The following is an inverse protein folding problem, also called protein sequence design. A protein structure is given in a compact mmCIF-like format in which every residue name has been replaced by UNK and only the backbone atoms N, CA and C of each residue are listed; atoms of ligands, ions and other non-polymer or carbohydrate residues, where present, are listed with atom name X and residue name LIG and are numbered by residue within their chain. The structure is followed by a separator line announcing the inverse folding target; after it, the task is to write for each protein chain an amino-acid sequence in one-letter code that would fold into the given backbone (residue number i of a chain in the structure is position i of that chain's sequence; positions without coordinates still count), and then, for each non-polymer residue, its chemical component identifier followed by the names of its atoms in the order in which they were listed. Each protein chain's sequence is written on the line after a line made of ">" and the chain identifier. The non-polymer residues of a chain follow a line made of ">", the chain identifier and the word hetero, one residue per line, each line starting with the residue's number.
data_IF_182427603874
#
_entry.id   IF_182427603874
#
_cell.length_a   1.000
_cell.length_b   1.000
_cell.length_c   1.000
_cell.angle_alpha   90.00
_cell.angle_beta   90.00
_cell.angle_gamma   90.00
#
_symmetry.space_group_name_H-M   'P 1'
#
loop_
_entity.id
_entity.type
_entity.pdbx_description
1 polymer ?
#
# COMPACT_ATOMS: atom_id res chain seq x y z
N UNK A 1 -6.49 44.00 86.74
CA UNK A 1 -7.43 44.52 85.76
C UNK A 1 -8.62 44.39 85.44
N UNK A 2 -9.12 45.44 85.20
CA UNK A 2 -10.66 45.30 85.27
C UNK A 2 -11.24 44.13 84.01
N UNK A 3 -12.31 43.53 83.95
CA UNK A 3 -12.79 42.64 83.11
C UNK A 3 -13.25 43.31 81.79
N UNK A 4 -13.46 44.56 81.67
CA UNK A 4 -13.67 45.65 80.46
C UNK A 4 -12.12 45.06 79.39
N UNK A 5 -11.07 45.24 80.21
CA UNK A 5 -9.16 45.29 79.14
C UNK A 5 -9.58 43.86 78.88
N UNK A 6 -10.10 42.92 79.83
CA UNK A 6 -9.54 41.75 79.55
C UNK A 6 -10.24 41.12 77.64
N UNK A 7 -11.43 41.79 77.92
CA UNK A 7 -12.46 41.25 76.64
C UNK A 7 -11.85 42.34 75.64
N UNK A 8 -11.63 43.39 75.73
CA UNK A 8 -10.80 43.94 74.44
C UNK A 8 -9.91 43.51 74.23
N UNK A 9 -8.53 43.07 75.01
CA UNK A 9 -7.47 42.40 74.20
C UNK A 9 -7.93 40.83 73.58
N UNK A 10 -8.79 40.08 74.31
CA UNK A 10 -9.63 39.06 73.83
C UNK A 10 -9.86 39.03 72.23
N UNK A 11 -10.77 40.42 72.21
CA UNK A 11 -11.52 40.47 71.09
C UNK A 11 -10.63 41.05 69.81
N UNK A 12 -9.67 41.79 70.30
CA UNK A 12 -8.28 42.44 69.71
C UNK A 12 -7.63 41.48 68.95
N UNK A 13 -7.33 40.36 69.98
CA UNK A 13 -6.36 39.13 69.62
C UNK A 13 -7.71 37.84 69.05
N UNK A 14 -9.05 38.33 68.78
CA UNK A 14 -9.26 37.58 67.78
C UNK A 14 -10.23 38.13 66.15
N UNK A 15 -10.09 39.33 66.29
CA UNK A 15 -9.81 39.86 65.03
C UNK A 15 -8.29 40.05 64.41
N UNK A 16 -7.18 39.76 65.04
CA UNK A 16 -5.89 39.53 64.04
C UNK A 16 -5.56 38.47 63.63
N UNK A 17 -6.24 37.20 64.53
CA UNK A 17 -6.31 35.55 63.78
C UNK A 17 -7.31 35.48 62.93
N UNK A 18 -8.61 36.42 62.51
CA UNK A 18 -9.44 36.15 61.58
C UNK A 18 -8.55 36.81 60.18
N UNK A 19 -8.46 37.91 60.36
CA UNK A 19 -7.15 38.97 59.38
C UNK A 19 -6.46 37.94 58.79
N UNK A 20 -5.36 37.22 60.18
CA UNK A 20 -4.57 36.31 59.72
C UNK A 20 -4.61 34.79 58.79
N UNK A 21 -5.89 34.64 58.81
CA UNK A 21 -6.62 33.37 58.23
C UNK A 21 -7.08 33.92 57.29
N UNK A 22 -7.89 35.12 56.82
CA UNK A 22 -8.10 35.60 55.62
C UNK A 22 -7.14 35.83 54.55
N UNK A 23 -5.71 36.59 54.99
CA UNK A 23 -4.63 36.89 54.30
C UNK A 23 -4.09 35.69 53.93
N UNK A 24 -4.03 34.54 54.66
CA UNK A 24 -3.28 33.09 54.54
C UNK A 24 -3.98 32.34 53.11
N UNK A 25 -5.59 32.63 53.53
CA UNK A 25 -6.40 32.18 52.07
C UNK A 25 -6.47 32.70 50.96
N UNK A 26 -6.32 33.82 51.11
CA UNK A 26 -6.40 34.56 49.86
C UNK A 26 -5.02 34.33 49.35
N UNK A 27 -3.68 34.37 50.00
CA UNK A 27 -2.35 33.92 49.26
C UNK A 27 -2.33 32.83 49.14
N UNK A 28 -2.69 31.80 49.47
CA UNK A 28 -2.57 30.55 49.18
C UNK A 28 -3.42 29.83 47.65
N UNK A 29 -4.87 30.95 47.87
CA UNK A 29 -5.95 30.83 46.51
C UNK A 29 -5.00 31.63 45.34
N UNK A 30 -4.33 32.48 45.77
CA UNK A 30 -3.50 33.51 44.82
C UNK A 30 -2.36 32.69 43.84
N UNK A 31 -2.24 31.59 44.44
CA UNK A 31 -0.57 31.00 44.34
C UNK A 31 -0.97 29.93 43.59
N UNK A 32 -2.12 28.93 43.90
CA UNK A 32 -3.03 28.08 43.41
C UNK A 32 -3.36 27.99 41.92
N UNK A 33 -3.86 29.31 41.94
CA UNK A 33 -4.71 29.81 40.67
C UNK A 33 -3.30 30.01 39.54
N UNK A 34 -2.22 30.69 40.34
CA UNK A 34 -1.11 31.38 39.19
C UNK A 34 -0.58 29.77 39.15
N UNK A 35 -0.27 28.85 39.89
CA UNK A 35 0.43 27.86 39.57
C UNK A 35 -0.65 26.84 38.56
N UNK A 36 -1.26 26.45 39.00
CA UNK A 36 -2.61 26.20 37.81
C UNK A 36 -2.46 26.83 36.36
N UNK A 37 -2.41 27.92 36.56
CA UNK A 37 -2.64 28.73 35.28
C UNK A 37 -1.32 28.35 34.42
N UNK A 38 0.24 28.30 35.10
CA UNK A 38 1.40 28.63 34.02
C UNK A 38 1.30 26.94 34.11
N UNK A 39 0.81 25.57 35.22
CA UNK A 39 0.77 24.54 34.73
C UNK A 39 0.42 24.32 33.29
N UNK A 40 -1.11 24.78 33.21
CA UNK A 40 -1.76 24.43 32.05
C UNK A 40 -1.26 25.30 31.00
N UNK A 41 -0.98 26.39 31.31
CA UNK A 41 -0.19 26.91 29.84
C UNK A 41 0.53 26.08 29.02
N UNK A 42 1.83 25.35 30.02
CA UNK A 42 2.82 24.97 29.77
C UNK A 42 2.32 23.65 29.32
N UNK A 43 1.47 22.64 29.92
CA UNK A 43 0.46 21.88 29.48
C UNK A 43 0.18 22.10 28.00
N UNK A 44 -0.51 23.44 28.14
CA UNK A 44 -0.93 23.31 26.45
C UNK A 44 0.23 23.75 25.02
N UNK A 45 1.19 24.33 25.72
CA UNK A 45 2.34 24.23 25.14
C UNK A 45 2.52 22.86 24.59
N UNK A 46 3.40 22.31 25.45
CA UNK A 46 3.50 20.67 25.03
C UNK A 46 2.69 19.78 24.41
N UNK A 47 1.59 19.92 24.46
CA UNK A 47 0.46 19.23 23.65
C UNK A 47 0.32 20.16 22.91
N UNK A 48 0.29 21.14 22.15
CA UNK A 48 0.31 21.78 20.95
C UNK A 48 1.61 21.42 19.68
N UNK A 49 2.93 21.40 20.84
CA UNK A 49 3.98 20.79 20.47
C UNK A 49 3.86 19.09 19.76
N UNK A 50 3.42 18.57 21.03
CA UNK A 50 3.87 16.85 20.55
C UNK A 50 2.78 16.80 19.07
N UNK A 51 1.29 17.25 19.43
CA UNK A 51 0.48 17.27 18.29
C UNK A 51 0.95 17.81 16.88
N UNK A 52 1.37 18.51 16.66
CA UNK A 52 2.28 19.44 15.67
C UNK A 52 2.81 18.36 15.23
N UNK A 53 4.22 18.27 16.08
CA UNK A 53 5.44 16.64 15.84
C UNK A 53 4.64 15.47 15.06
N UNK A 54 3.47 15.14 15.71
CA UNK A 54 2.48 13.80 15.08
C UNK A 54 1.93 13.92 13.95
N UNK A 55 1.46 15.24 13.80
CA UNK A 55 0.61 15.58 12.89
C UNK A 55 1.66 15.77 11.46
N UNK A 56 2.94 16.20 11.37
CA UNK A 56 3.74 15.84 10.66
C UNK A 56 4.41 14.71 10.33
N UNK A 57 4.68 14.01 11.31
CA UNK A 57 5.04 12.99 10.99
C UNK A 57 3.86 12.05 9.59
N UNK A 58 2.55 11.80 10.51
CA UNK A 58 1.50 11.77 9.70
C UNK A 58 1.47 12.25 8.57
N UNK A 59 1.99 13.40 7.91
CA UNK A 59 1.83 14.11 7.20
C UNK A 59 2.74 13.38 5.61
N UNK A 60 3.80 13.06 6.71
CA UNK A 60 4.82 12.63 5.83
C UNK A 60 4.71 11.44 5.30
N UNK A 61 3.98 10.61 6.38
CA UNK A 61 3.69 9.45 6.14
C UNK A 61 2.52 9.08 5.33
N UNK A 62 1.84 9.66 5.21
CA UNK A 62 0.50 9.37 3.93
C UNK A 62 1.31 10.35 2.65
N UNK A 63 1.73 11.56 2.56
CA UNK A 63 3.10 11.74 1.47
C UNK A 63 3.49 10.37 0.66
N UNK A 64 4.69 9.40 1.60
CA UNK A 64 5.29 8.65 1.36
C UNK A 64 4.38 7.18 0.51
N UNK A 65 3.34 6.90 1.47
CA UNK A 65 2.29 6.17 1.21
C UNK A 65 1.37 6.42 -0.15
N UNK A 66 1.05 7.58 -0.76
CA UNK A 66 0.67 8.31 -1.91
C UNK A 66 1.76 8.16 -3.13
N UNK A 67 2.79 8.14 -2.94
CA UNK A 67 3.91 8.05 -3.64
C UNK A 67 3.98 6.49 -4.02
N UNK A 68 4.19 5.70 -2.74
CA UNK A 68 4.44 4.40 -3.45
C UNK A 68 2.86 3.74 -3.86
N UNK A 69 1.83 4.34 -3.57
CA UNK A 69 0.52 3.86 -4.53
C UNK A 69 0.70 4.06 -5.83
N UNK A 70 1.21 5.85 -6.21
CA UNK A 70 1.20 6.27 -7.70
C UNK A 70 2.22 5.06 -8.26
N UNK A 71 3.47 5.11 -7.88
CA UNK A 71 4.62 3.55 -8.30
C UNK A 71 3.89 2.93 -8.76
N UNK A 72 2.97 2.00 -7.73
CA UNK A 72 2.29 0.93 -7.71
C UNK A 72 1.17 1.16 -8.93
N UNK A 73 0.30 2.04 -9.22
CA UNK A 73 -0.08 2.02 -10.01
C UNK A 73 0.35 2.24 -11.38
N UNK A 74 0.89 2.95 -11.78
CA UNK A 74 1.75 2.95 -12.88
C UNK A 74 2.78 2.12 -13.63
N UNK A 75 2.81 0.79 -12.30
CA UNK A 75 3.91 -0.34 -12.93
C UNK A 75 2.45 -1.31 -13.15
N UNK A 76 1.60 -0.97 -12.35
CA UNK A 76 0.23 -1.98 -13.17
C UNK A 76 -0.16 -1.76 -14.58
N UNK A 77 -0.21 -0.49 -14.54
CA UNK A 77 -0.78 0.24 -15.54
C UNK A 77 0.71 -0.32 -16.78
N UNK A 78 2.07 -0.18 -16.72
CA UNK A 78 2.35 -0.62 -17.68
C UNK A 78 2.73 -2.55 -17.70
N UNK A 79 2.47 -3.03 -16.99
CA UNK A 79 2.16 -4.67 -17.41
C UNK A 79 1.19 -4.64 -18.09
N UNK A 80 -0.08 -4.24 -17.48
CA UNK A 80 -1.27 -4.21 -18.67
C UNK A 80 -1.43 -4.49 -19.89
N UNK A 81 -0.37 -3.03 -20.13
CA UNK A 81 0.06 -2.68 -21.62
C UNK A 81 1.13 -4.14 -21.96
N UNK A 82 2.14 -4.33 -21.17
CA UNK A 82 2.50 -5.61 -21.97
C UNK A 82 1.98 -6.74 -21.87
N UNK A 83 0.92 -7.08 -21.05
CA UNK A 83 0.30 -8.22 -21.24
C UNK A 83 -0.86 -8.09 -22.87
N UNK A 84 -1.17 -6.68 -22.99
CA UNK A 84 -1.93 -6.24 -24.25
C UNK A 84 -0.86 -6.77 -25.66
N UNK A 85 0.18 -6.22 -25.92
CA UNK A 85 1.26 -6.49 -26.82
C UNK A 85 1.40 -7.77 -26.71
N UNK A 86 1.40 -8.48 -25.45
CA UNK A 86 1.82 -10.16 -25.73
C UNK A 86 0.97 -11.07 -26.43
N UNK A 87 -0.47 -10.64 -25.91
CA UNK A 87 -1.81 -11.22 -26.68
C UNK A 87 -1.35 -10.58 -28.16
N UNK A 88 -1.51 -9.65 -28.94
CA UNK A 88 -1.12 -9.04 -29.89
C UNK A 88 0.10 -9.69 -30.57
N UNK A 89 1.19 -10.00 -30.24
CA UNK A 89 2.26 -10.81 -30.92
C UNK A 89 1.82 -11.96 -31.09
N UNK A 90 1.31 -12.48 -29.73
CA UNK A 90 1.02 -14.13 -30.08
C UNK A 90 0.00 -14.23 -31.18
N UNK A 91 -1.28 -13.67 -31.18
CA UNK A 91 -1.88 -13.69 -32.61
C UNK A 91 -1.52 -13.47 -33.67
N UNK A 92 -0.19 -12.57 -33.80
CA UNK A 92 0.10 -12.25 -34.92
C UNK A 92 1.05 -14.04 -35.41
N UNK A 93 1.56 -14.21 -34.26
CA UNK A 93 2.29 -15.66 -34.77
C UNK A 93 1.55 -17.14 -35.08
N UNK A 94 0.37 -17.13 -34.48
CA UNK A 94 -0.54 -17.76 -34.94
C UNK A 94 -0.92 -17.70 -36.13
N UNK A 95 -1.58 -16.60 -36.74
CA UNK A 95 -1.78 -15.94 -37.83
C UNK A 95 -1.37 -16.48 -38.72
N UNK A 96 0.52 -16.28 -38.69
CA UNK A 96 1.32 -16.51 -39.64
C UNK A 96 1.49 -17.84 -39.78
N UNK A 97 1.36 -18.79 -38.39
CA UNK A 97 1.35 -20.51 -39.09
C UNK A 97 0.44 -21.07 -40.42
N UNK A 98 -0.55 -20.39 -40.11
CA UNK A 98 -1.21 -20.81 -41.27
C UNK A 98 -1.40 -19.88 -42.70
N UNK A 99 -0.35 -19.18 -42.50
CA UNK A 99 0.09 -18.41 -43.79
C UNK A 99 0.94 -19.27 -44.64
N UNK A 100 1.95 -19.79 -44.15
CA UNK A 100 2.60 -20.91 -44.36
C UNK A 100 4.43 -19.95 -44.95
N UNK A 101 4.22 -18.77 -44.86
CA UNK A 101 5.69 -18.17 -44.88
C UNK A 101 6.49 -18.21 -43.55
N UNK A 102 7.62 -19.21 -43.93
CA UNK A 102 8.29 -19.64 -42.58
C UNK A 102 9.39 -18.53 -42.14
N UNK A 103 9.68 -17.39 -42.81
CA UNK A 103 10.72 -16.61 -42.25
C UNK A 103 9.23 -15.26 -41.45
N UNK A 104 8.63 -15.24 -41.85
CA UNK A 104 7.44 -14.70 -40.99
C UNK A 104 7.22 -15.01 -39.88
N UNK A 105 6.97 -16.09 -39.78
CA UNK A 105 6.31 -16.77 -38.54
C UNK A 105 7.38 -17.01 -37.46
N UNK A 106 8.39 -17.48 -38.15
CA UNK A 106 9.79 -17.46 -37.11
C UNK A 106 10.13 -16.05 -36.21
N UNK A 107 10.08 -14.93 -37.45
CA UNK A 107 9.90 -13.60 -36.45
C UNK A 107 9.02 -13.52 -35.53
N UNK A 108 8.08 -13.48 -36.14
CA UNK A 108 6.77 -13.37 -34.95
C UNK A 108 6.86 -14.19 -33.59
N UNK A 109 7.86 -15.61 -33.92
CA UNK A 109 7.63 -16.21 -32.71
C UNK A 109 8.95 -15.55 -31.42
N UNK A 110 10.06 -15.14 -32.19
CA UNK A 110 10.99 -14.34 -31.78
C UNK A 110 10.30 -13.38 -30.89
N UNK A 111 9.49 -12.71 -31.61
CA UNK A 111 8.73 -10.78 -30.98
C UNK A 111 7.72 -11.80 -29.97
N UNK A 112 7.25 -12.21 -30.08
CA UNK A 112 6.76 -13.16 -28.82
C UNK A 112 7.91 -13.34 -28.09
N UNK A 113 8.83 -14.61 -28.27
CA UNK A 113 9.69 -14.34 -27.12
C UNK A 113 10.33 -13.36 -26.00
N UNK A 114 10.72 -12.25 -27.33
CA UNK A 114 11.14 -10.88 -26.09
C UNK A 114 9.98 -10.20 -25.84
N UNK A 115 9.06 -10.13 -26.28
CA UNK A 115 7.68 -9.26 -25.44
C UNK A 115 7.28 -10.48 -24.12
N UNK A 116 7.65 -11.57 -23.87
CA UNK A 116 7.31 -12.23 -23.00
C UNK A 116 8.15 -12.62 -21.81
N UNK A 117 9.54 -12.45 -22.12
CA UNK A 117 11.06 -12.29 -21.48
C UNK A 117 10.44 -10.94 -20.98
N UNK A 118 10.68 -10.07 -21.38
CA UNK A 118 10.73 -8.19 -21.13
C UNK A 118 9.11 -8.07 -20.24
N UNK A 119 8.02 -8.80 -20.06
CA UNK A 119 7.56 -8.35 -19.46
C UNK A 119 7.29 -9.57 -17.96
N UNK A 120 8.05 -11.18 -18.06
CA UNK A 120 8.62 -11.19 -17.24
C UNK A 120 9.69 -10.41 -15.94
N UNK A 121 10.49 -10.11 -17.15
CA UNK A 121 12.02 -9.04 -16.25
C UNK A 121 11.14 -7.80 -15.55
N UNK A 122 10.16 -7.32 -16.49
CA UNK A 122 9.74 -5.93 -15.62
C UNK A 122 8.61 -6.43 -14.38
N UNK A 123 8.15 -7.68 -14.53
CA UNK A 123 7.08 -8.24 -13.04
C UNK A 123 8.19 -8.02 -11.88
N UNK A 124 8.68 -8.64 -12.18
CA UNK A 124 10.71 -9.33 -11.33
C UNK A 124 11.34 -7.92 -10.39
N UNK A 125 11.36 -7.77 -11.49
CA UNK A 125 11.57 -6.08 -11.08
C UNK A 125 10.66 -5.16 -9.86
N UNK A 126 10.06 -5.48 -10.30
CA UNK A 126 8.73 -4.42 -9.47
C UNK A 126 7.94 -5.25 -8.88
N UNK A 127 8.18 -6.48 -8.58
CA UNK A 127 7.43 -7.57 -7.39
C UNK A 127 7.28 -7.15 -6.25
N UNK A 128 8.29 -5.98 -5.41
CA UNK A 128 8.44 -5.94 -4.43
C UNK A 128 6.60 -5.26 -3.53
N UNK A 129 6.23 -4.84 -4.62
CA UNK A 129 4.69 -4.02 -4.36
C UNK A 129 3.49 -4.40 -4.62
N UNK A 130 3.27 -5.69 -4.82
CA UNK A 130 2.69 -6.75 -5.21
C UNK A 130 2.02 -7.43 -3.75
N UNK A 131 0.70 -7.66 -4.10
CA UNK A 131 0.08 -8.80 -2.62
C UNK A 131 1.09 -10.38 -3.22
N UNK A 132 1.25 -11.30 -2.16
CA UNK A 132 2.04 -12.22 -1.98
C UNK A 132 0.71 -13.20 -3.26
N UNK A 133 -0.65 -12.95 -3.19
CA UNK A 133 -1.32 -13.91 -4.44
C UNK A 133 -1.41 -13.82 -5.50
N UNK A 134 -0.99 -12.03 -6.04
CA UNK A 134 -0.78 -11.89 -6.84
C UNK A 134 0.78 -12.18 -7.61
N UNK A 135 1.86 -11.77 -6.81
CA UNK A 135 2.84 -12.26 -7.01
C UNK A 135 2.73 -14.36 -7.41
N UNK A 136 1.90 -15.10 -6.69
CA UNK A 136 2.22 -16.30 -7.04
C UNK A 136 0.99 -16.94 -8.21
N UNK A 137 0.32 -15.98 -8.38
CA UNK A 137 -0.78 -16.37 -9.26
C UNK A 137 0.41 -16.01 -10.78
N UNK A 138 1.09 -14.80 -10.53
CA UNK A 138 1.83 -14.64 -11.67
C UNK A 138 3.09 -14.96 -12.08
N UNK A 139 3.92 -15.65 -11.05
CA UNK A 139 4.84 -16.45 -11.24
C UNK A 139 4.34 -17.38 -11.69
N UNK A 140 3.15 -18.42 -11.72
CA UNK A 140 2.67 -18.80 -11.75
C UNK A 140 2.61 -19.33 -13.64
N UNK A 141 1.55 -17.84 -14.27
CA UNK A 141 1.86 -17.38 -15.09
C UNK A 141 3.02 -17.29 -16.07
N UNK A 142 4.03 -16.88 -15.81
CA UNK A 142 5.53 -16.94 -16.33
C UNK A 142 5.96 -18.35 -16.48
N UNK A 143 5.35 -19.17 -15.62
CA UNK A 143 5.93 -20.41 -15.54
C UNK A 143 5.47 -21.14 -16.62
N UNK A 144 4.00 -21.21 -17.11
CA UNK A 144 3.08 -21.54 -17.95
C UNK A 144 3.20 -20.72 -19.54
N UNK A 145 3.75 -19.82 -19.52
CA UNK A 145 4.05 -19.09 -20.81
C UNK A 145 5.53 -19.31 -21.23
N UNK A 146 6.50 -19.31 -20.56
CA UNK A 146 7.69 -20.49 -20.61
C UNK A 146 7.63 -21.77 -21.19
N UNK A 147 6.76 -22.29 -21.02
CA UNK A 147 6.34 -23.53 -21.70
C UNK A 147 5.50 -23.43 -22.51
N UNK A 148 4.42 -22.94 -22.93
CA UNK A 148 3.85 -22.73 -23.65
C UNK A 148 5.15 -22.05 -25.24
N UNK A 149 5.80 -21.48 -25.07
CA UNK A 149 6.91 -20.81 -25.90
C UNK A 149 7.96 -22.67 -26.38
N UNK A 150 8.32 -22.85 -25.74
CA UNK A 150 9.04 -24.21 -25.39
C UNK A 150 8.00 -25.21 -26.62
N UNK A 151 7.02 -25.61 -26.38
CA UNK A 151 5.64 -25.74 -27.06
C UNK A 151 5.43 -25.28 -28.41
N UNK A 152 5.44 -24.22 -28.75
CA UNK A 152 5.74 -23.32 -30.53
C UNK A 152 6.84 -23.48 -30.64
N UNK A 153 7.93 -23.62 -30.22
CA UNK A 153 9.24 -23.70 -30.80
C UNK A 153 9.68 -24.89 -31.06
N UNK A 154 9.08 -26.25 -30.30
CA UNK A 154 9.36 -27.02 -30.49
C UNK A 154 8.64 -27.88 -31.84
N UNK A 155 7.34 -27.49 -32.02
CA UNK A 155 6.35 -27.49 -32.99
C UNK A 155 6.52 -26.75 -33.94
N UNK A 156 6.57 -25.79 -34.20
CA UNK A 156 7.88 -25.25 -35.18
C UNK A 156 8.70 -25.04 -35.97
N UNK A 157 9.71 -26.19 -35.12
CA UNK A 157 10.60 -26.55 -35.72
C UNK A 157 10.79 -28.23 -36.33
N UNK A 158 9.66 -28.64 -35.64
CA UNK A 158 9.38 -30.14 -36.36
C UNK A 158 8.57 -29.95 -37.59
N UNK A 159 7.68 -28.44 -38.02
CA UNK A 159 6.91 -28.37 -39.35
C UNK A 159 7.39 -28.22 -40.08
N UNK A 160 8.84 -29.33 -40.75
CA UNK A 160 9.03 -29.42 -41.84
C UNK A 160 9.27 -30.88 -42.15
N UNK A 161 8.81 -31.21 -42.86
CA UNK A 161 8.10 -31.78 -44.15
C UNK A 161 7.18 -32.76 -44.42
N UNK A 162 6.03 -32.85 -44.06
CA UNK A 162 4.98 -33.00 -44.66
C UNK A 162 3.54 -32.13 -44.23
N UNK A 163 2.81 -32.91 -45.23
CA UNK A 163 1.55 -31.61 -45.49
C UNK A 163 0.83 -32.15 -44.20
N UNK A 164 0.60 -33.00 -44.05
CA UNK A 164 -0.51 -33.10 -43.14
C UNK A 164 -0.54 -33.38 -41.41
N UNK A 165 0.98 -33.52 -40.87
CA UNK A 165 1.46 -33.35 -39.86
C UNK A 165 1.72 -31.69 -39.88
N UNK A 166 1.72 -30.89 -40.77
CA UNK A 166 1.91 -29.34 -40.50
C UNK A 166 1.19 -29.02 -40.06
N UNK A 167 -0.43 -29.69 -40.80
CA UNK A 167 -1.93 -29.13 -40.46
C UNK A 167 -2.15 -29.62 -38.92
N UNK A 168 -1.40 -30.28 -38.64
CA UNK A 168 -1.95 -31.16 -37.09
C UNK A 168 -1.57 -30.43 -36.22
N UNK A 169 0.23 -29.83 -36.43
CA UNK A 169 0.72 -29.22 -35.50
C UNK A 169 0.23 -28.22 -35.62
N UNK A 170 -0.31 -26.98 -36.78
CA UNK A 170 -1.11 -25.66 -37.04
C UNK A 170 -1.96 -25.84 -35.69
N UNK A 171 -2.84 -26.76 -35.84
CA UNK A 171 -4.01 -26.88 -35.07
C UNK A 171 -3.77 -26.83 -33.50
N UNK A 172 -2.77 -27.99 -33.58
CA UNK A 172 -2.27 -28.08 -31.75
C UNK A 172 -1.34 -26.47 -31.37
N UNK A 173 -1.31 -26.14 -32.33
CA UNK A 173 -0.56 -24.70 -32.17
C UNK A 173 -1.54 -23.47 -31.65
N UNK A 174 -2.67 -23.62 -32.04
CA UNK A 174 -3.90 -22.77 -32.36
C UNK A 174 -4.23 -22.86 -30.46
N UNK A 175 -4.83 -24.46 -30.33
CA UNK A 175 -5.56 -25.14 -29.43
C UNK A 175 -4.57 -24.59 -27.78
N UNK A 176 -3.32 -24.26 -27.88
CA UNK A 176 -2.30 -24.19 -27.32
C UNK A 176 -2.38 -22.87 -26.60
N UNK A 177 -2.22 -21.80 -28.04
CA UNK A 177 -2.70 -20.42 -27.85
C UNK A 177 -3.76 -19.89 -27.32
N UNK A 178 -5.32 -20.72 -28.04
CA UNK A 178 -6.44 -20.41 -27.41
C UNK A 178 -6.69 -20.37 -25.65
N UNK A 179 -5.98 -21.57 -25.25
CA UNK A 179 -6.23 -21.79 -23.79
C UNK A 179 -5.49 -20.63 -23.15
N UNK A 180 -4.27 -20.54 -23.74
CA UNK A 180 -3.05 -18.99 -23.17
C UNK A 180 -4.01 -17.83 -23.19
N UNK A 181 -4.60 -17.61 -24.51
CA UNK A 181 -5.49 -16.77 -24.61
C UNK A 181 -6.30 -16.22 -23.36
N UNK A 182 -6.84 -16.86 -23.14
CA UNK A 182 -8.26 -17.60 -22.03
C UNK A 182 -7.20 -16.88 -20.46
N UNK A 183 -6.26 -17.73 -20.47
CA UNK A 183 -5.78 -17.63 -18.83
C UNK A 183 -5.13 -16.42 -18.69
N UNK A 184 -4.90 -15.26 -20.39
CA UNK A 184 -4.35 -13.84 -20.04
C UNK A 184 -5.47 -12.73 -19.46
N UNK A 185 -6.54 -13.57 -20.67
CA UNK A 185 -7.78 -12.70 -19.89
C UNK A 185 -8.31 -12.53 -18.08
N UNK A 186 -8.21 -14.00 -17.40
CA UNK A 186 -8.13 -13.88 -16.52
C UNK A 186 -7.35 -13.19 -15.37
N UNK A 187 -5.46 -13.65 -16.44
CA UNK A 187 -4.83 -12.48 -15.58
C UNK A 187 -5.04 -11.00 -15.59
N UNK A 188 -5.66 -10.94 -16.94
CA UNK A 188 -5.66 -8.91 -16.91
C UNK A 188 -6.62 -8.53 -16.15
N UNK A 189 -7.81 -9.79 -15.62
CA UNK A 189 -8.67 -9.17 -14.97
C UNK A 189 -8.26 -9.27 -13.41
N UNK A 190 -7.48 -10.23 -12.99
CA UNK A 190 -6.50 -10.26 -11.81
C UNK A 190 -5.77 -9.29 -11.62
N UNK A 191 -5.10 -8.28 -12.65
CA UNK A 191 -4.14 -7.60 -12.58
C UNK A 191 -5.30 -5.77 -12.08
N UNK A 192 -6.43 -5.89 -13.06
CA UNK A 192 -7.29 -5.16 -12.65
C UNK A 192 -8.20 -5.07 -11.75
N UNK A 193 -8.17 -5.69 -10.84
CA UNK A 193 -8.32 -6.40 -9.14
C UNK A 193 -7.32 -5.97 -8.40
N UNK A 194 -5.94 -6.16 -8.85
CA UNK A 194 -4.71 -5.74 -7.98
C UNK A 194 -4.81 -4.25 -8.23
N UNK A 195 -4.95 -3.47 -9.37
CA UNK A 195 -5.24 -2.22 -9.43
C UNK A 195 -6.61 -1.57 -8.74
N UNK A 196 -7.87 -2.08 -8.37
CA UNK A 196 -8.71 -1.71 -7.57
C UNK A 196 -9.06 -2.43 -6.56
N UNK A 197 -8.00 -3.11 -6.13
CA UNK A 197 -8.44 -3.60 -4.59
C UNK A 197 -7.00 -3.92 -4.03
N UNK A 198 -6.64 -3.67 -2.76
CA UNK A 198 -7.30 -2.93 -1.97
C UNK A 198 -7.48 -1.88 -1.85
N UNK A 199 -7.81 -0.50 -1.61
CA UNK A 199 -8.16 0.48 -0.28
C UNK A 199 -7.81 -0.38 0.51
N UNK A 200 -6.47 -0.97 1.30
CA UNK A 200 -6.74 -0.59 1.92
C UNK A 200 -6.65 0.41 2.94
N UNK A 201 -8.39 0.85 3.73
CA UNK A 201 -8.82 1.78 3.88
C UNK A 201 -7.54 2.11 5.08
N UNK A 202 -7.25 3.98 4.93
CA UNK A 202 -6.45 4.46 5.99
C UNK A 202 -6.76 4.23 7.39
N UNK A 203 -8.09 3.33 7.65
CA UNK A 203 -8.46 2.54 8.77
C UNK A 203 -7.53 1.93 9.36
N UNK A 204 -6.44 0.92 8.54
CA UNK A 204 -5.86 -0.08 9.31
C UNK A 204 -4.52 0.23 10.09
N UNK A 205 -3.72 1.90 9.54
CA UNK A 205 -3.03 2.89 10.20
C UNK A 205 -3.63 3.25 11.02
N UNK A 206 -4.74 4.19 10.90
CA UNK A 206 -5.26 4.60 12.13
C UNK A 206 -6.13 3.49 13.32
N UNK A 207 -6.48 2.64 12.63
CA UNK A 207 -6.61 1.75 13.75
C UNK A 207 -5.78 0.76 14.98
N UNK A 208 -4.43 0.90 13.98
CA UNK A 208 -3.19 0.53 14.59
C UNK A 208 -2.50 1.26 15.14
N UNK A 209 -3.10 2.98 15.16
CA UNK A 209 -2.86 4.34 15.80
C UNK A 209 -3.38 3.81 16.92
N UNK A 210 -4.84 4.08 16.89
CA UNK A 210 -5.94 4.30 18.06
C UNK A 210 -5.34 3.24 19.19
N UNK A 211 -5.15 1.64 18.30
CA UNK A 211 -5.05 0.91 19.11
C UNK A 211 -3.43 1.27 19.85
N UNK A 212 -2.64 1.78 19.49
CA UNK A 212 -1.08 2.02 20.15
C UNK A 212 -0.82 3.69 21.17
N UNK A 213 -1.99 4.21 20.91
CA UNK A 213 -1.82 5.43 21.39
C UNK A 213 -2.87 5.32 22.70
N UNK A 214 -4.18 4.67 22.85
CA UNK A 214 -4.61 4.02 23.56
C UNK A 214 -3.35 4.27 25.02
N UNK A 215 -3.62 5.08 26.37
CA UNK A 215 -2.79 4.55 27.31
C UNK A 215 -3.50 3.36 27.84
N UNK A 216 -2.51 2.15 28.30
CA UNK A 216 -3.09 0.91 28.81
C UNK A 216 -4.17 1.62 30.32
N UNK A 217 -5.08 1.20 30.40
CA UNK A 217 -5.49 1.41 31.95
C UNK A 217 -4.85 0.52 32.69
N UNK A 218 -4.18 0.85 33.42
CA UNK A 218 -3.11 -0.39 34.32
C UNK A 218 -4.43 -0.54 35.47
N UNK A 219 -4.81 -1.64 35.57
CA UNK A 219 -5.39 -2.11 36.38
C UNK A 219 -4.99 -2.20 37.90
#
# INVERSE_FOLDING_TARGET
>A
MNGTDLIYYGIAGCVIVLFLAVVVNYSVNTIIRQLTERALVRFQERLAQETAKALAGFRASICEQMAVQERKSDTLAKLYAMLIDLVRDGKEFVKSTGKGEPFRTEKALRTFEEASRSFGEHLRKQSLHFSDDYKALMDGFLAEQESLIKVFETRWKANGRDTDERKQDNEEIRQHWARFEDRVGVIMEHTRNEFRGKTATPESVMRKWLNEVQPKEAK
#
